data_IF_670158159981
#
_entry.id   IF_670158159981
#
_cell.length_a   1.000
_cell.length_b   1.000
_cell.length_c   1.000
_cell.angle_alpha   90.00
_cell.angle_beta   90.00
_cell.angle_gamma   90.00
#
_symmetry.space_group_name_H-M   'P 1'
#
loop_
_entity.id
_entity.type
_entity.pdbx_description
1 polymer ?
#
# COMPACT_ATOMS: atom_id res chain seq x y z
N UNK A 1 -1.40 -20.87 -28.75
CA UNK A 1 -2.62 -21.51 -27.80
C UNK A 1 -2.65 -20.26 -26.76
N UNK A 2 -4.17 -19.40 -27.21
CA UNK A 2 -4.74 -18.45 -26.19
C UNK A 2 -4.57 -18.93 -24.41
N UNK A 3 -3.81 -17.49 -24.06
CA UNK A 3 -3.85 -18.08 -22.42
C UNK A 3 -5.89 -17.80 -21.95
N UNK A 4 -5.70 -18.33 -20.64
CA UNK A 4 -7.13 -18.08 -20.14
C UNK A 4 -8.08 -16.70 -20.04
N UNK A 5 -6.68 -15.81 -19.88
CA UNK A 5 -7.16 -14.58 -20.16
C UNK A 5 -7.44 -14.03 -21.00
N UNK A 6 -6.96 -13.98 -22.11
CA UNK A 6 -7.17 -13.88 -23.72
C UNK A 6 -9.11 -14.31 -24.02
N UNK A 7 -9.19 -15.47 -23.40
CA UNK A 7 -10.93 -15.76 -23.75
C UNK A 7 -11.65 -14.47 -23.06
N UNK A 8 -11.20 -14.02 -22.02
CA UNK A 8 -12.21 -12.97 -21.19
C UNK A 8 -11.92 -11.64 -21.83
N UNK A 9 -10.49 -11.61 -22.09
CA UNK A 9 -10.25 -10.21 -22.41
C UNK A 9 -9.40 -10.72 -24.13
N UNK A 10 -10.53 -10.25 -24.80
CA UNK A 10 -9.82 -10.60 -26.29
C UNK A 10 -9.06 -9.41 -27.15
N UNK A 11 -9.14 -8.19 -26.25
CA UNK A 11 -7.80 -7.55 -26.84
C UNK A 11 -6.62 -7.40 -26.41
N UNK A 12 -6.35 -8.57 -25.11
CA UNK A 12 -4.50 -9.14 -24.89
C UNK A 12 -4.17 -9.59 -26.68
N UNK A 13 -2.91 -9.60 -26.57
CA UNK A 13 -2.02 -9.36 -27.87
C UNK A 13 -1.13 -10.97 -27.41
N UNK A 14 -0.47 -11.57 -28.28
CA UNK A 14 0.53 -12.51 -28.11
C UNK A 14 1.87 -12.18 -27.86
N UNK A 15 2.36 -12.79 -27.02
CA UNK A 15 4.10 -12.46 -26.50
C UNK A 15 4.97 -12.21 -28.05
N UNK A 16 4.38 -12.93 -29.27
CA UNK A 16 5.34 -12.68 -30.37
C UNK A 16 4.56 -11.21 -31.27
N UNK A 17 3.55 -10.87 -30.90
CA UNK A 17 2.99 -9.59 -31.59
C UNK A 17 3.71 -8.36 -30.71
N UNK A 18 3.68 -8.69 -29.46
CA UNK A 18 4.33 -7.79 -28.59
C UNK A 18 5.46 -7.17 -28.67
N UNK A 19 6.58 -8.60 -29.08
CA UNK A 19 7.70 -8.62 -29.34
C UNK A 19 8.23 -7.93 -30.68
N UNK A 20 7.09 -8.32 -31.67
CA UNK A 20 7.50 -8.10 -33.10
C UNK A 20 7.08 -5.92 -32.79
N UNK A 21 6.22 -5.41 -32.04
CA UNK A 21 6.65 -4.07 -32.38
C UNK A 21 7.18 -3.12 -31.51
N UNK A 22 7.79 -4.13 -30.17
CA UNK A 22 8.86 -3.58 -29.71
C UNK A 22 10.34 -3.81 -30.36
N UNK A 23 10.48 -4.87 -31.20
CA UNK A 23 11.66 -4.90 -32.07
C UNK A 23 11.76 -4.08 -33.56
N UNK A 24 10.36 -3.82 -34.05
CA UNK A 24 10.11 -2.74 -35.29
C UNK A 24 10.67 -1.35 -34.53
N UNK A 25 10.64 -1.04 -33.64
CA UNK A 25 10.88 0.76 -32.83
C UNK A 25 12.21 0.90 -32.02
N UNK A 26 12.89 1.39 -32.44
CA UNK A 26 14.45 1.61 -31.76
C UNK A 26 14.43 1.53 -30.71
N UNK A 27 13.38 2.59 -29.88
CA UNK A 27 12.74 3.74 -29.09
C UNK A 27 12.72 2.56 -28.31
N UNK A 28 11.52 1.55 -28.46
CA UNK A 28 10.78 0.62 -27.62
C UNK A 28 12.43 -0.42 -27.17
N UNK A 29 12.59 -0.95 -28.33
CA UNK A 29 13.87 -2.06 -28.18
C UNK A 29 14.89 -1.50 -27.14
N UNK A 30 15.40 -0.09 -27.10
CA UNK A 30 16.14 -0.14 -26.02
C UNK A 30 16.05 -0.10 -24.76
N UNK A 31 14.61 0.81 -24.58
CA UNK A 31 14.09 0.11 -23.15
C UNK A 31 13.77 -0.79 -22.81
N UNK A 32 13.36 -1.90 -23.40
CA UNK A 32 13.16 -3.04 -23.04
C UNK A 32 13.65 -4.08 -22.92
N UNK A 33 15.45 -3.72 -23.46
CA UNK A 33 16.49 -4.66 -23.33
C UNK A 33 17.47 -4.30 -22.09
N UNK A 34 16.88 -2.80 -21.44
CA UNK A 34 17.39 -1.97 -20.46
C UNK A 34 16.96 -2.62 -19.20
N UNK A 35 15.83 -3.26 -19.67
CA UNK A 35 15.47 -3.92 -17.57
C UNK A 35 15.72 -4.84 -17.51
N UNK A 36 15.64 -5.52 -16.84
CA UNK A 36 15.96 -7.21 -15.98
C UNK A 36 15.21 -8.14 -16.27
N UNK A 37 16.21 -8.88 -16.93
CA UNK A 37 15.22 -9.93 -17.66
C UNK A 37 13.96 -10.27 -16.69
N UNK A 38 13.74 -10.46 -15.40
CA UNK A 38 12.66 -10.51 -15.07
C UNK A 38 11.47 -9.47 -14.67
N UNK A 39 11.69 -8.35 -15.18
CA UNK A 39 10.76 -7.14 -15.46
C UNK A 39 10.19 -7.22 -16.86
N UNK A 40 11.54 -7.58 -17.72
CA UNK A 40 11.01 -8.47 -19.16
C UNK A 40 10.11 -8.64 -19.09
N UNK A 41 9.57 -10.30 -18.68
CA UNK A 41 9.29 -11.80 -18.21
C UNK A 41 8.22 -10.99 -17.47
N UNK A 42 8.13 -10.12 -16.43
CA UNK A 42 6.63 -9.00 -15.91
C UNK A 42 5.80 -8.36 -16.58
N UNK A 43 6.74 -8.02 -17.74
CA UNK A 43 5.78 -7.03 -18.76
C UNK A 43 4.98 -7.71 -19.71
N UNK A 44 5.55 -8.71 -20.35
CA UNK A 44 5.41 -10.03 -21.14
C UNK A 44 4.30 -10.37 -20.65
N UNK A 45 4.24 -10.65 -19.72
CA UNK A 45 3.16 -11.96 -18.88
C UNK A 45 2.06 -11.21 -18.86
N UNK A 46 1.91 -9.58 -18.08
CA UNK A 46 0.60 -8.87 -17.80
C UNK A 46 -0.04 -8.56 -19.42
N UNK A 47 1.20 -8.00 -20.28
CA UNK A 47 0.56 -7.46 -21.75
C UNK A 47 0.13 -8.59 -22.43
N UNK A 48 0.37 -9.73 -22.62
CA UNK A 48 -0.37 -10.96 -22.92
C UNK A 48 -1.41 -11.78 -22.23
N UNK A 49 -1.77 -11.73 -21.11
CA UNK A 49 -1.80 -12.18 -20.20
C UNK A 49 -1.64 -13.92 -19.67
N UNK A 50 -0.51 -13.64 -20.21
CA UNK A 50 -0.33 -14.84 -19.09
C UNK A 50 -0.05 -14.90 -17.70
N UNK A 51 -0.32 -13.91 -17.00
CA UNK A 51 -0.86 -13.06 -15.70
C UNK A 51 -1.27 -12.01 -15.94
N UNK A 52 -2.17 -11.70 -14.92
CA UNK A 52 -2.79 -10.52 -14.86
C UNK A 52 -1.99 -9.06 -14.71
N UNK A 53 -2.40 -8.23 -15.13
CA UNK A 53 -2.00 -6.72 -14.62
C UNK A 53 -1.66 -6.42 -12.95
N UNK A 54 -0.67 -6.05 -12.59
CA UNK A 54 -1.37 -5.95 -11.19
C UNK A 54 -1.43 -5.04 -10.65
N UNK A 55 -2.92 -4.54 -10.44
CA UNK A 55 -3.67 -3.21 -10.06
C UNK A 55 -2.95 -2.77 -9.14
N UNK A 56 -2.11 -2.92 -8.19
CA UNK A 56 -1.16 -2.15 -7.19
C UNK A 56 -0.16 -1.41 -7.75
N UNK A 57 0.25 -1.64 -9.15
CA UNK A 57 1.23 -0.05 -10.20
C UNK A 57 0.15 0.62 -10.31
N UNK A 58 1.24 1.07 -10.03
CA UNK A 58 0.53 3.15 -10.30
C UNK A 58 -0.23 3.87 -11.31
N UNK A 59 0.54 3.11 -12.06
CA UNK A 59 -0.50 3.52 -13.14
C UNK A 59 -2.42 3.01 -13.30
N UNK A 60 -2.50 1.56 -12.71
CA UNK A 60 -3.33 0.45 -12.52
C UNK A 60 -4.22 1.29 -11.43
N UNK A 61 -3.71 1.27 -10.43
CA UNK A 61 -4.04 2.18 -9.34
C UNK A 61 -4.94 3.72 -9.34
N UNK A 62 -4.09 4.58 -10.05
CA UNK A 62 -4.25 5.57 -10.30
C UNK A 62 -5.31 5.74 -11.22
N UNK A 63 -5.68 4.85 -11.90
CA UNK A 63 -6.77 4.95 -12.96
C UNK A 63 -8.49 4.47 -12.08
N UNK A 64 -8.18 3.37 -11.53
CA UNK A 64 -9.17 2.29 -10.71
C UNK A 64 -9.48 3.36 -10.09
N UNK A 65 -8.84 3.85 -8.47
CA UNK A 65 -9.43 4.01 -7.86
C UNK A 65 -9.15 5.96 -7.58
N UNK A 66 -9.65 6.37 -8.80
CA UNK A 66 -9.49 8.19 -9.04
C UNK A 66 -10.82 8.60 -7.80
N UNK A 67 -10.69 8.93 -7.46
CA UNK A 67 -12.13 9.42 -6.70
C UNK A 67 -12.42 11.07 -7.41
N UNK A 68 -11.97 11.40 -8.33
CA UNK A 68 -12.34 12.39 -9.24
C UNK A 68 -13.47 11.30 -10.50
N UNK A 69 -12.87 10.73 -11.29
CA UNK A 69 -13.13 9.49 -12.13
C UNK A 69 -13.98 9.02 -11.80
N UNK A 70 -13.82 8.00 -11.16
CA UNK A 70 -14.66 6.72 -10.21
C UNK A 70 -14.79 7.21 -8.79
N UNK A 71 -15.33 7.76 -8.38
CA UNK A 71 -15.95 8.30 -7.10
C UNK A 71 -16.53 7.43 -6.48
N UNK A 72 -17.36 6.63 -7.20
CA UNK A 72 -18.27 5.35 -6.66
C UNK A 72 -17.99 4.36 -6.35
N UNK A 73 -16.97 4.40 -7.24
CA UNK A 73 -15.46 2.74 -6.57
C UNK A 73 -15.13 3.16 -5.26
N UNK A 74 -14.60 4.04 -5.24
CA UNK A 74 -13.65 4.81 -3.50
C UNK A 74 -14.54 4.96 -2.80
N UNK A 75 -15.76 5.08 -2.85
CA UNK A 75 -16.86 4.89 -1.72
C UNK A 75 -17.11 4.00 -1.34
N UNK A 76 -17.26 2.67 -2.56
CA UNK A 76 -17.65 1.36 -2.10
C UNK A 76 -16.40 1.20 -1.31
N UNK A 77 -15.32 1.06 -1.94
CA UNK A 77 -13.96 0.71 -1.34
C UNK A 77 -13.78 1.26 0.49
N UNK A 78 -14.11 2.25 0.69
CA UNK A 78 -14.08 2.89 1.71
C UNK A 78 -14.68 2.80 2.46
N UNK A 79 -15.89 2.65 2.15
CA UNK A 79 -17.12 2.22 2.64
C UNK A 79 -17.03 0.84 3.81
N UNK A 80 -16.22 -0.45 2.51
CA UNK A 80 -16.62 -1.76 2.94
C UNK A 80 -15.18 -1.73 3.78
N UNK A 81 -13.87 -0.98 3.69
CA UNK A 81 -12.72 -1.06 4.69
C UNK A 81 -13.08 -0.28 6.20
N UNK A 82 -13.89 0.73 5.95
CA UNK A 82 -14.44 1.35 7.32
C UNK A 82 -15.66 0.61 8.11
N UNK A 83 -16.28 -0.58 7.57
CA UNK A 83 -17.48 -1.05 7.69
C UNK A 83 -18.74 -0.13 8.21
N UNK A 84 -18.89 1.27 7.38
CA UNK A 84 -19.81 1.80 7.30
C UNK A 84 -19.96 2.59 6.12
N UNK A 85 -21.20 3.20 5.92
CA UNK A 85 -21.45 3.76 4.41
C UNK A 85 -20.72 5.33 4.45
N UNK A 86 -20.10 5.38 3.52
CA UNK A 86 -19.49 6.73 3.34
C UNK A 86 -19.62 7.63 2.01
N UNK A 87 -19.52 8.54 1.77
CA UNK A 87 -19.76 9.42 0.70
C UNK A 87 -18.67 10.58 0.52
N UNK A 88 -17.96 10.29 -0.25
CA UNK A 88 -16.97 11.43 -0.38
C UNK A 88 -17.57 13.13 -0.94
N UNK A 89 -17.13 13.66 -0.17
CA UNK A 89 -17.29 15.61 -0.30
C UNK A 89 -16.52 15.94 -1.39
N UNK A 90 -15.15 15.81 -1.02
CA UNK A 90 -14.60 16.57 -1.69
C UNK A 90 -13.08 15.58 -1.77
N UNK A 91 -12.48 16.02 -2.95
CA UNK A 91 -10.84 15.31 -3.02
C UNK A 91 -10.27 16.52 -2.56
N UNK A 92 -9.22 16.21 -1.61
CA UNK A 92 -8.11 16.87 -1.06
C UNK A 92 -7.01 17.34 -1.52
N UNK A 93 -6.18 18.20 -1.69
CA UNK A 93 -4.77 18.31 -2.63
C UNK A 93 -3.66 17.36 -1.18
N UNK A 94 -2.62 16.63 -2.36
CA UNK A 94 -1.25 16.01 -1.39
C UNK A 94 -1.37 17.48 -0.97
N UNK A 95 -1.32 18.44 -0.25
CA UNK A 95 -0.27 19.60 0.46
C UNK A 95 0.74 19.41 0.21
N UNK A 96 2.09 19.48 -0.28
CA UNK A 96 3.63 19.11 -0.35
C UNK A 96 4.08 19.36 0.40
N UNK A 97 4.19 19.45 1.65
CA UNK A 97 4.97 18.91 2.87
C UNK A 97 4.87 18.20 3.34
N UNK A 98 5.48 16.52 2.45
CA UNK A 98 5.79 15.59 3.05
C UNK A 98 6.85 16.31 3.75
N UNK A 99 6.68 15.78 5.28
CA UNK A 99 7.70 15.80 6.52
C UNK A 99 9.72 15.25 6.00
N UNK A 100 9.46 14.68 5.03
CA UNK A 100 10.90 14.22 4.46
C UNK A 100 10.69 14.72 2.71
N UNK A 101 12.02 15.02 2.49
CA UNK A 101 12.17 14.49 0.72
C UNK A 101 12.39 12.67 1.05
N UNK A 102 11.54 12.12 1.45
CA UNK A 102 11.52 10.60 1.76
C UNK A 102 11.37 10.12 0.40
N UNK A 103 12.27 9.35 -0.19
CA UNK A 103 11.99 8.25 -1.31
C UNK A 103 10.57 7.72 -0.91
N UNK A 104 9.54 7.43 -1.28
CA UNK A 104 8.13 7.58 -0.87
C UNK A 104 8.08 5.94 -1.56
N UNK A 105 7.78 4.82 -0.97
CA UNK A 105 7.72 3.86 -1.76
C UNK A 105 6.10 3.91 -1.85
N UNK A 106 4.90 4.63 -1.87
CA UNK A 106 3.91 4.88 -1.98
C UNK A 106 3.66 5.05 -3.01
N UNK A 107 2.70 4.44 -3.84
CA UNK A 107 2.02 4.80 -5.10
C UNK A 107 1.01 5.25 -4.96
N UNK A 108 -0.23 5.10 -4.61
CA UNK A 108 -1.22 5.50 -4.43
C UNK A 108 -1.62 6.39 -3.29
N UNK A 109 -2.25 7.65 -3.32
CA UNK A 109 -1.88 8.40 -1.72
C UNK A 109 -3.17 9.39 -2.28
N UNK A 110 -4.53 9.13 -1.52
CA UNK A 110 -6.01 9.69 -1.69
C UNK A 110 -6.27 10.22 -0.20
N UNK A 111 -6.28 11.75 -0.77
CA UNK A 111 -6.69 12.41 0.72
C UNK A 111 -8.18 12.81 -0.11
N UNK A 112 -9.24 12.53 1.38
CA UNK A 112 -10.69 12.74 0.51
C UNK A 112 -11.50 13.39 2.12
N UNK A 113 -12.35 14.52 2.20
CA UNK A 113 -12.95 14.44 2.79
C UNK A 113 -14.77 14.30 2.54
N UNK A 114 -15.28 13.20 3.75
CA UNK A 114 -16.35 12.35 4.12
C UNK A 114 -17.40 13.46 3.84
N UNK A 115 -18.84 12.94 3.89
CA UNK A 115 -19.82 13.95 3.84
C UNK A 115 -20.30 14.25 5.24
N UNK A 116 -19.63 13.41 6.27
CA UNK A 116 -20.03 13.87 7.89
C UNK A 116 -18.64 14.55 8.17
N UNK A 117 -18.13 15.27 7.57
CA UNK A 117 -16.76 16.08 7.37
C UNK A 117 -15.62 15.11 8.05
N UNK A 118 -15.32 14.05 8.21
CA UNK A 118 -13.98 13.10 8.46
C UNK A 118 -13.09 13.22 7.04
N UNK A 119 -11.93 12.99 7.41
CA UNK A 119 -10.95 12.86 6.27
C UNK A 119 -10.62 11.49 6.54
N UNK A 120 -10.62 10.96 4.99
CA UNK A 120 -9.74 9.33 4.87
C UNK A 120 -8.57 9.96 4.27
N UNK A 121 -7.43 9.31 4.40
CA UNK A 121 -5.77 9.11 3.45
C UNK A 121 -5.81 7.59 3.39
N UNK A 122 -6.23 7.25 2.42
CA UNK A 122 -6.03 5.78 1.52
C UNK A 122 -4.20 5.59 0.81
N UNK A 123 -3.73 5.46 1.83
CA UNK A 123 -2.34 5.24 1.39
C UNK A 123 -1.93 3.51 0.64
N UNK A 124 -1.24 3.21 -0.74
CA UNK A 124 -0.84 1.73 -0.93
C UNK A 124 0.68 1.90 -1.31
N UNK A 125 0.86 1.14 -0.71
CA UNK A 125 2.71 1.01 -0.38
C UNK A 125 3.08 -0.42 -0.54
N UNK A 126 3.93 -0.40 -2.14
CA UNK A 126 5.10 -1.56 -2.18
C UNK A 126 5.46 -2.36 -1.32
N UNK A 127 6.04 -1.53 -0.31
CA UNK A 127 6.71 -2.28 0.61
C UNK A 127 6.50 -1.86 1.64
N UNK A 128 6.24 -2.09 2.79
CA UNK A 128 6.01 -1.49 4.29
C UNK A 128 7.14 -0.88 4.80
N UNK A 129 7.31 -0.11 5.65
CA UNK A 129 8.33 0.85 6.33
C UNK A 129 8.62 -0.24 7.83
N UNK A 130 9.42 -0.12 8.17
CA UNK A 130 9.80 -0.92 9.54
C UNK A 130 9.31 -0.24 10.42
N UNK A 131 8.83 1.36 10.22
CA UNK A 131 8.32 1.73 11.51
C UNK A 131 6.64 2.78 11.17
N UNK A 132 5.71 1.62 10.59
CA UNK A 132 4.78 2.34 9.77
C UNK A 132 3.76 3.04 10.80
N UNK A 133 3.65 2.69 11.98
CA UNK A 133 3.05 3.09 13.07
C UNK A 133 2.67 4.51 13.45
N UNK A 134 4.97 4.96 13.61
CA UNK A 134 5.40 6.63 14.07
C UNK A 134 4.91 7.16 12.49
N UNK A 135 5.55 6.58 11.37
CA UNK A 135 5.31 7.03 9.88
C UNK A 135 3.75 7.54 10.37
N UNK A 136 2.49 6.67 10.18
CA UNK A 136 1.36 7.03 10.15
C UNK A 136 0.54 8.15 11.16
N UNK A 137 1.34 7.82 12.30
CA UNK A 137 1.05 9.31 13.50
C UNK A 137 1.35 10.58 13.33
N UNK A 138 2.56 10.40 12.03
CA UNK A 138 2.84 11.48 11.78
C UNK A 138 1.82 12.87 10.44
N UNK A 139 1.75 11.80 9.46
CA UNK A 139 0.81 11.78 8.90
C UNK A 139 -1.06 12.05 9.17
N UNK A 140 -1.37 11.26 10.54
CA UNK A 140 -2.70 11.46 10.58
C UNK A 140 -3.05 12.89 11.87
N UNK A 141 -1.60 12.71 12.44
CA UNK A 141 -1.42 14.48 13.30
C UNK A 141 -1.63 15.71 11.84
N UNK A 142 -1.24 15.46 11.46
CA UNK A 142 -1.01 16.47 9.85
C UNK A 142 -2.42 16.28 9.11
N UNK A 143 -3.15 15.17 8.93
CA UNK A 143 -4.49 15.44 8.48
C UNK A 143 -5.42 16.04 9.34
N UNK A 144 -5.35 16.07 10.82
CA UNK A 144 -5.99 16.24 12.02
C UNK A 144 -5.88 18.14 12.18
N UNK A 145 -4.91 18.63 11.98
CA UNK A 145 -4.30 20.05 11.48
C UNK A 145 -4.75 20.54 10.21
N UNK A 146 -5.24 19.62 8.98
CA UNK A 146 -5.36 20.39 8.05
C UNK A 146 -6.97 20.26 8.13
N UNK A 147 -7.48 19.41 9.14
CA UNK A 147 -9.25 19.54 9.20
C UNK A 147 -9.00 20.34 10.55
N UNK A 148 -8.84 20.95 11.51
CA UNK A 148 -8.86 22.25 12.10
C UNK A 148 -8.83 23.12 11.44
N UNK A 149 -7.86 23.72 10.72
CA UNK A 149 -7.24 25.05 9.58
C UNK A 149 -8.90 24.81 8.69
N UNK A 150 -9.08 23.64 8.32
CA UNK A 150 -10.53 24.12 7.48
C UNK A 150 -11.75 24.62 7.73
N UNK A 151 -12.33 23.95 9.52
CA UNK A 151 -13.53 24.08 9.96
C UNK A 151 -13.12 25.20 10.52
N UNK A 152 -12.08 25.90 10.67
CA UNK A 152 -11.47 27.32 11.21
C UNK A 152 -11.74 28.75 10.08
N UNK A 153 -11.16 28.15 8.97
CA UNK A 153 -11.82 28.40 7.72
C UNK A 153 -13.13 28.68 7.28
N UNK A 154 -13.50 27.76 7.34
CA UNK A 154 -15.62 27.33 6.99
C UNK A 154 -16.11 28.58 8.04
N UNK A 155 -15.57 28.66 9.58
CA UNK A 155 -16.34 29.17 10.40
C UNK A 155 -16.19 31.26 10.21
N UNK A 156 -14.96 31.24 9.88
CA UNK A 156 -14.69 32.31 9.63
C UNK A 156 -15.22 33.35 8.45
N UNK A 157 -15.75 32.14 7.77
CA UNK A 157 -16.54 32.82 6.08
C UNK A 157 -18.16 33.03 6.65
N UNK A 158 -18.52 32.48 7.73
CA UNK A 158 -19.61 32.40 7.93
C UNK A 158 -20.03 33.86 9.33
N UNK A 159 -18.34 33.87 10.28
CA UNK A 159 -18.54 35.27 11.17
C UNK A 159 -16.92 35.04 11.51
N UNK A 160 -16.17 35.99 10.97
CA UNK A 160 -14.87 36.73 11.34
C UNK A 160 -14.53 36.35 12.80
N UNK A 161 -15.69 36.55 13.76
CA UNK A 161 -15.47 36.43 15.38
C UNK A 161 -15.56 34.28 15.76
N UNK A 162 -16.46 33.53 14.37
CA UNK A 162 -16.14 32.53 15.26
C UNK A 162 -15.13 31.88 15.47
N UNK A 163 -15.42 31.06 17.07
CA UNK A 163 -13.82 30.18 17.54
C UNK A 163 -14.82 28.83 16.75
N UNK A 164 -13.18 27.95 16.89
CA UNK A 164 -13.48 27.00 16.38
C UNK A 164 -13.91 25.87 17.69
N UNK A 165 -14.92 24.97 17.89
CA UNK A 165 -15.46 24.34 18.56
C UNK A 165 -14.77 22.67 18.48
N UNK A 166 -13.69 22.24 19.39
CA UNK A 166 -13.29 20.55 19.49
C UNK A 166 -14.15 19.69 18.77
N UNK A 167 -15.09 20.00 19.02
CA UNK A 167 -16.63 19.00 18.87
C UNK A 167 -16.94 19.00 17.21
N UNK A 168 -16.51 20.06 16.80
CA UNK A 168 -16.46 20.37 14.90
C UNK A 168 -15.83 19.27 14.11
N UNK A 169 -14.59 19.09 15.35
CA UNK A 169 -13.33 18.04 14.25
C UNK A 169 -13.89 16.53 14.71
N UNK A 170 -13.80 15.92 13.50
CA UNK A 170 -14.29 14.81 13.23
C UNK A 170 -13.21 13.97 13.15
N UNK A 171 -13.16 12.42 12.85
CA UNK A 171 -12.38 11.60 12.59
C UNK A 171 -11.62 11.59 11.36
N UNK A 172 -10.28 11.55 11.80
CA UNK A 172 -9.50 11.41 11.05
C UNK A 172 -9.13 9.95 10.63
N UNK A 173 -9.06 9.26 9.25
CA UNK A 173 -9.27 7.86 9.00
C UNK A 173 -7.28 7.70 7.96
N UNK A 174 -6.57 6.80 8.85
CA UNK A 174 -5.65 6.69 8.21
C UNK A 174 -5.53 5.16 7.66
N UNK A 175 -5.80 5.06 6.27
CA UNK A 175 -5.50 3.46 6.15
C UNK A 175 -4.72 2.96 5.19
N UNK A 176 -4.02 1.84 5.13
CA UNK A 176 -2.70 1.58 4.24
C UNK A 176 -2.81 0.27 3.97
N UNK A 177 -2.42 0.21 2.37
CA UNK A 177 -2.62 -1.14 2.26
C UNK A 177 -0.98 -1.53 1.50
N UNK A 178 -0.89 -2.92 2.33
CA UNK A 178 1.17 -3.04 2.39
C UNK A 178 0.78 -4.18 1.00
N UNK A 179 1.61 -3.89 -0.02
CA UNK A 179 1.67 -5.08 -1.31
C UNK A 179 2.65 -6.42 -0.46
N UNK A 180 3.83 -5.86 0.04
CA UNK A 180 4.58 -6.49 1.51
C UNK A 180 4.81 -5.65 2.47
N UNK A 181 3.87 -6.64 3.59
CA UNK A 181 4.31 -5.94 4.42
C UNK A 181 5.37 -5.69 5.40
N UNK A 182 4.96 -5.48 6.35
CA UNK A 182 6.91 -4.98 7.41
C UNK A 182 6.59 -6.26 8.74
N UNK A 183 7.62 -7.10 8.74
CA UNK A 183 7.89 -7.77 9.64
C UNK A 183 6.98 -8.40 10.96
N UNK A 184 6.45 -7.19 11.93
CA UNK A 184 5.49 -7.44 12.50
C UNK A 184 4.31 -8.02 12.20
N UNK A 185 3.86 -7.67 10.99
CA UNK A 185 2.31 -8.29 10.31
C UNK A 185 1.98 -10.07 10.31
N UNK A 186 3.59 -10.60 10.03
CA UNK A 186 3.48 -11.38 10.33
C UNK A 186 3.35 -12.69 11.28
N UNK A 187 3.45 -11.41 12.66
CA UNK A 187 3.21 -12.31 14.00
C UNK A 187 1.74 -12.62 14.09
N UNK A 188 1.14 -12.20 13.25
CA UNK A 188 -0.11 -12.30 13.20
C UNK A 188 -1.08 -13.02 11.94
N UNK A 189 -0.64 -14.43 11.12
CA UNK A 189 -0.74 -14.84 10.00
C UNK A 189 -2.04 -15.14 9.23
N UNK A 190 -2.94 -14.85 10.40
CA UNK A 190 -4.03 -15.00 9.67
C UNK A 190 -5.09 -13.92 10.19
N UNK A 191 -4.52 -12.76 10.15
CA UNK A 191 -5.31 -11.48 10.32
C UNK A 191 -4.90 -10.72 9.17
N UNK A 192 -5.14 -9.85 8.71
CA UNK A 192 -5.14 -8.98 7.38
C UNK A 192 -6.15 -7.44 7.86
N UNK A 193 -6.80 -7.09 8.73
CA UNK A 193 -7.34 -5.88 8.63
C UNK A 193 -7.00 -5.86 10.12
N UNK A 194 -6.17 -5.19 10.35
CA UNK A 194 -5.73 -4.36 11.71
C UNK A 194 -6.04 -2.94 11.99
N UNK A 195 -7.04 -2.98 12.49
CA UNK A 195 -7.64 -1.67 13.01
C UNK A 195 -6.68 -1.15 14.60
N UNK A 196 -6.29 0.19 14.36
CA UNK A 196 -5.99 0.46 15.81
C UNK A 196 -6.66 1.78 16.10
N UNK A 197 -7.10 1.29 17.52
CA UNK A 197 -8.06 2.48 18.50
C UNK A 197 -6.81 2.84 19.71
N UNK A 198 -6.96 4.03 20.42
CA UNK A 198 -6.22 4.47 21.57
C UNK A 198 -7.36 4.26 23.00
N UNK A 199 -7.16 3.33 23.78
CA UNK A 199 -7.93 3.57 24.97
C UNK A 199 -6.68 3.93 26.15
N UNK A 200 -7.28 3.70 27.18
CA UNK A 200 -6.52 4.25 28.57
C UNK A 200 -5.82 3.03 29.23
N UNK A 201 -5.01 2.89 29.57
CA UNK A 201 -4.54 1.91 30.74
C UNK A 201 -6.05 1.37 31.63
N UNK A 202 -6.73 2.04 31.83
CA UNK A 202 -7.87 1.98 32.69
C UNK A 202 -8.83 0.94 32.08
N UNK A 203 -9.47 1.26 31.05
CA UNK A 203 -10.02 1.23 30.23
C UNK A 203 -11.21 1.72 29.62
N UNK A 204 -10.99 3.16 30.28
CA UNK A 204 -11.35 4.72 29.62
C UNK A 204 -11.09 4.97 28.44
N UNK A 205 -12.58 4.68 27.77
CA UNK A 205 -13.09 5.13 25.69
C UNK A 205 -12.81 6.81 25.83
N UNK A 206 -12.00 7.21 25.12
CA UNK A 206 -12.47 8.70 25.02
C UNK A 206 -12.55 8.55 23.76
N UNK A 207 -13.31 9.44 22.99
CA UNK A 207 -13.21 9.54 21.31
C UNK A 207 -12.16 9.82 20.77
N UNK A 208 -10.88 9.32 20.58
CA UNK A 208 -9.64 9.98 20.15
C UNK A 208 -9.69 9.80 18.70
N UNK A 209 -9.45 11.39 17.89
CA UNK A 209 -9.61 11.58 16.00
C UNK A 209 -9.51 10.65 15.41
N UNK A 210 -7.91 9.83 16.05
CA UNK A 210 -7.35 9.20 14.95
C UNK A 210 -7.61 8.00 15.18
N UNK A 211 -7.65 7.38 14.13
CA UNK A 211 -7.85 5.71 13.45
C UNK A 211 -7.09 5.24 12.52
N UNK A 212 -6.65 3.92 12.65
CA UNK A 212 -5.80 3.48 11.72
C UNK A 212 -6.04 2.40 11.28
N UNK A 213 -5.97 1.81 9.87
CA UNK A 213 -6.47 0.57 9.20
C UNK A 213 -5.05 0.46 8.64
N UNK A 214 -4.49 -0.91 9.11
CA UNK A 214 -3.89 -1.46 8.17
C UNK A 214 -3.74 -3.06 7.38
N UNK A 215 -3.75 -2.90 6.50
CA UNK A 215 -4.18 -4.10 5.59
C UNK A 215 -2.94 -4.71 4.93
N UNK A 216 -2.31 -5.86 5.38
CA UNK A 216 -1.03 -6.97 4.42
C UNK A 216 -1.63 -7.71 3.18
N UNK A 217 -2.05 -6.93 2.83
CA UNK A 217 -2.46 -7.68 1.11
C UNK A 217 -1.53 -8.99 1.03
N UNK A 218 -0.49 -9.23 1.21
CA UNK A 218 0.76 -10.64 1.09
C UNK A 218 0.05 -11.64 1.71
N UNK A 219 -0.05 -11.02 3.09
CA UNK A 219 -0.58 -11.76 4.48
C UNK A 219 -2.08 -12.54 3.54
N UNK A 220 -2.99 -11.79 3.05
CA UNK A 220 -4.49 -11.69 2.65
C UNK A 220 -4.42 -12.76 1.31
N UNK A 221 -3.87 -12.57 0.61
CA UNK A 221 -3.30 -13.63 -0.17
C UNK A 221 -3.13 -15.01 0.34
N UNK A 222 -1.93 -15.37 1.05
CA UNK A 222 -1.62 -16.39 1.61
C UNK A 222 -2.72 -17.07 2.32
N UNK A 223 -3.52 -16.60 3.24
CA UNK A 223 -4.35 -16.70 3.94
C UNK A 223 -5.84 -17.40 2.66
N UNK A 224 -5.85 -16.74 1.93
CA UNK A 224 -6.83 -16.94 0.60
C UNK A 224 -6.70 -18.52 -0.03
N UNK A 225 -4.87 -18.53 -0.50
CA UNK A 225 -4.40 -19.75 -1.27
C UNK A 225 -4.64 -20.93 -0.30
N UNK A 226 -4.27 -20.76 1.18
CA UNK A 226 -4.36 -21.45 2.17
C UNK A 226 -5.80 -22.29 2.35
N UNK A 227 -6.89 -21.11 2.25
CA UNK A 227 -8.50 -21.42 2.55
C UNK A 227 -9.01 -22.42 1.65
N UNK A 228 -8.55 -22.43 0.01
CA UNK A 228 -9.23 -23.08 -0.80
C UNK A 228 -8.24 -22.74 -2.66
N UNK A 229 -8.14 -23.72 -2.78
CA UNK A 229 -7.76 -23.50 -4.69
C UNK A 229 -8.85 -23.91 -5.49
N UNK A 230 -9.82 -23.22 -6.37
CA UNK A 230 -9.77 -21.98 -6.70
C UNK A 230 -9.68 -20.77 -4.86
N UNK A 231 -9.89 -20.11 -5.55
CA UNK A 231 -10.36 -19.08 -4.08
C UNK A 231 -11.70 -19.16 -4.16
N UNK A 232 -11.74 -18.85 -2.31
CA UNK A 232 -13.47 -18.23 -2.46
C UNK A 232 -13.33 -17.30 -1.61
N UNK A 233 -14.13 -16.30 -1.98
CA UNK A 233 -14.18 -15.14 -1.09
C UNK A 233 -15.20 -14.42 -0.94
N UNK A 234 -15.33 -14.97 0.95
CA UNK A 234 -16.68 -14.60 1.60
C UNK A 234 -17.59 -12.84 1.48
N UNK A 235 -16.86 -12.34 1.11
CA UNK A 235 -17.54 -11.15 0.81
C UNK A 235 -17.33 -10.07 0.09
N UNK A 236 -17.68 -9.30 -0.01
CA UNK A 236 -17.35 -7.66 -1.03
C UNK A 236 -15.83 -7.61 -1.01
N UNK A 237 -15.58 -6.92 0.78
CA UNK A 237 -14.42 -6.47 1.07
C UNK A 237 -13.67 -6.98 0.54
N UNK A 238 -13.14 -8.87 0.59
CA UNK A 238 -12.85 -9.29 0.19
C UNK A 238 -11.90 -9.86 -1.16
N UNK A 239 -13.44 -9.74 -1.79
CA UNK A 239 -13.71 -9.62 -3.46
C UNK A 239 -12.76 -7.97 -4.12
N UNK A 240 -12.98 -7.26 -3.34
CA UNK A 240 -12.01 -5.77 -3.62
C UNK A 240 -10.26 -6.00 -3.31
N UNK A 241 -9.84 -6.41 -2.32
CA UNK A 241 -8.66 -7.08 -1.83
C UNK A 241 -8.17 -7.76 -2.54
N UNK A 242 -8.99 -9.06 -3.16
CA UNK A 242 -8.44 -9.98 -3.92
C UNK A 242 -7.76 -9.25 -5.37
N UNK A 243 -8.88 -8.41 -5.92
CA UNK A 243 -8.92 -7.32 -7.41
C UNK A 243 -7.42 -7.06 -7.15
N UNK A 244 -6.96 -6.09 -5.76
CA UNK A 244 -6.10 -5.43 -5.86
C UNK A 244 -4.92 -6.29 -5.91
N UNK A 245 -4.73 -7.68 -5.48
CA UNK A 245 -3.61 -8.12 -4.49
C UNK A 245 -2.98 -9.24 -5.78
N UNK A 246 -4.60 -9.49 -6.49
CA UNK A 246 -4.12 -10.99 -6.86
C UNK A 246 -4.24 -10.97 -8.64
N UNK A 247 -2.98 -11.39 -9.24
CA UNK A 247 -2.46 -11.40 -10.49
C UNK A 247 -2.66 -12.65 -10.84
N UNK A 248 -2.84 -14.11 -10.70
CA UNK A 248 -2.36 -15.24 -11.16
C UNK A 248 -3.68 -15.73 -11.89
N UNK A 249 -4.08 -15.85 -12.99
CA UNK A 249 -5.23 -15.96 -14.00
C UNK A 249 -6.29 -16.63 -13.35
N UNK A 250 -6.04 -17.80 -12.84
CA UNK A 250 -6.70 -18.93 -11.98
C UNK A 250 -8.08 -17.60 -11.00
N UNK A 251 -7.08 -17.16 -10.04
CA UNK A 251 -7.43 -16.32 -9.35
C UNK A 251 -8.36 -15.26 -9.74
N UNK A 252 -8.03 -14.62 -10.99
CA UNK A 252 -8.88 -13.32 -11.78
C UNK A 252 -10.06 -14.18 -12.20
N UNK A 253 -10.07 -15.22 -12.67
CA UNK A 253 -11.26 -16.05 -12.88
C UNK A 253 -12.31 -16.68 -12.08
N UNK A 254 -11.46 -16.88 -10.35
CA UNK A 254 -12.34 -16.93 -9.46
C UNK A 254 -13.03 -16.01 -8.98
N UNK A 255 -12.38 -14.81 -8.87
CA UNK A 255 -12.74 -12.82 -8.71
C UNK A 255 -14.08 -12.71 -9.96
N UNK A 256 -13.49 -13.13 -11.11
CA UNK A 256 -14.45 -12.47 -12.65
C UNK A 256 -16.34 -13.44 -12.14
N UNK A 257 -15.99 -15.03 -11.65
CA UNK A 257 -16.99 -16.49 -11.40
C UNK A 257 -17.77 -15.13 -10.28
N UNK A 258 -17.43 -15.10 -9.17
CA UNK A 258 -17.93 -14.38 -8.37
C UNK A 258 -18.40 -12.84 -8.09
N UNK A 259 -17.31 -12.50 -8.84
CA UNK A 259 -18.06 -10.68 -8.81
C UNK A 259 -17.62 -10.38 -10.41
N UNK A 260 -18.86 -10.74 -11.25
CA UNK A 260 -18.14 -10.51 -12.68
C UNK A 260 -18.02 -8.89 -13.09
N UNK A 261 -18.52 -7.87 -11.73
CA UNK A 261 -18.40 -6.29 -12.34
C UNK A 261 -16.80 -6.02 -12.31
N UNK A 262 -16.42 -6.98 -11.38
CA UNK A 262 -14.88 -6.87 -11.48
C UNK A 262 -14.03 -6.87 -13.04
N UNK A 263 -14.99 -7.50 -13.91
CA UNK A 263 -14.89 -7.34 -15.41
C UNK A 263 -14.23 -5.69 -15.98
N UNK A 264 -15.42 -4.94 -15.49
CA UNK A 264 -15.19 -3.24 -16.53
C UNK A 264 -13.95 -3.02 -15.76
N UNK A 265 -13.28 -3.07 -14.43
CA UNK A 265 -11.86 -2.88 -14.05
C UNK A 265 -10.92 -3.51 -14.67
N UNK A 266 -10.77 -4.57 -14.58
CA UNK A 266 -9.71 -5.39 -15.58
C UNK A 266 -9.56 -4.70 -17.13
N UNK A 267 -11.08 -4.82 -17.72
CA UNK A 267 -11.01 -3.99 -19.16
C UNK A 267 -10.35 -2.94 -18.99
N UNK A 268 -10.54 -1.89 -17.86
CA UNK A 268 -10.00 -0.36 -18.17
C UNK A 268 -8.77 -0.40 -18.17
N UNK A 269 -8.06 -1.33 -17.77
CA UNK A 269 -6.59 -1.40 -17.30
C UNK A 269 -6.19 -2.14 -18.70
N UNK A 270 -6.36 -3.17 -18.89
CA UNK A 270 -6.29 -3.77 -20.29
C UNK A 270 -6.18 -2.87 -21.29
N UNK A 271 -7.32 -2.17 -21.55
CA UNK A 271 -7.38 -1.12 -22.65
C UNK A 271 -5.94 -0.04 -22.69
N UNK A 272 -5.49 0.30 -21.14
CA UNK A 272 -4.25 0.90 -21.14
C UNK A 272 -2.87 0.45 -21.77
N UNK A 273 -3.13 -0.68 -21.07
CA UNK A 273 -2.22 -1.78 -21.75
C UNK A 273 -1.88 -2.33 -23.49
N UNK A 274 -2.84 -1.64 -24.13
CA UNK A 274 -2.66 -1.84 -25.79
C UNK A 274 -1.86 -0.81 -26.58
N UNK A 275 -1.63 0.46 -25.76
CA UNK A 275 -0.15 1.59 -26.04
C UNK A 275 0.87 1.12 -25.48
N UNK A 276 1.58 0.11 -25.83
CA UNK A 276 3.05 -0.30 -25.50
C UNK A 276 3.63 0.26 -25.21
N UNK A 277 3.61 1.56 -25.98
CA UNK A 277 4.66 2.67 -25.51
C UNK A 277 5.18 3.24 -24.49
N UNK A 278 3.30 4.00 -24.26
CA UNK A 278 3.00 4.36 -22.74
C UNK A 278 3.03 3.17 -21.78
N UNK A 279 2.27 2.10 -21.77
CA UNK A 279 2.94 1.78 -20.76
C UNK A 279 4.20 0.60 -20.69
N UNK A 280 4.77 1.00 -21.28
CA UNK A 280 6.56 0.74 -21.14
C UNK A 280 7.18 1.85 -20.68
N UNK A 281 7.15 3.15 -20.36
CA UNK A 281 7.17 4.20 -19.99
C UNK A 281 6.59 4.24 -18.66
N UNK A 282 5.14 3.92 -18.54
CA UNK A 282 5.18 4.05 -16.91
C UNK A 282 5.40 2.81 -16.22
N UNK A 283 6.13 1.90 -16.55
CA UNK A 283 6.43 0.51 -16.16
C UNK A 283 8.44 0.84 -15.65
N UNK A 284 8.67 1.57 -16.80
CA UNK A 284 10.33 2.16 -16.84
C UNK A 284 9.93 3.04 -15.05
N UNK A 285 9.01 3.64 -15.70
CA UNK A 285 9.02 4.68 -13.78
C UNK A 285 8.54 4.15 -13.09
N UNK A 286 7.83 2.86 -12.95
CA UNK A 286 7.14 1.80 -12.07
C UNK A 286 8.37 1.51 -11.15
N UNK A 287 9.51 0.69 -12.35
CA UNK A 287 10.82 -0.34 -12.10
C UNK A 287 12.07 0.64 -11.10
N UNK A 288 11.89 2.37 -11.95
CA UNK A 288 12.62 3.08 -11.57
C UNK A 288 12.52 3.64 -9.68
N UNK A 289 11.02 3.57 -9.59
CA UNK A 289 10.60 4.01 -8.23
C UNK A 289 10.95 3.08 -6.91
N UNK A 290 10.89 1.87 -7.74
CA UNK A 290 10.89 0.71 -7.03
C UNK A 290 11.93 0.66 -6.30
N UNK A 291 13.35 0.59 -7.81
CA UNK A 291 14.30 0.66 -6.98
C UNK A 291 15.04 1.62 -6.35
N UNK A 292 14.90 2.71 -6.54
CA UNK A 292 15.52 3.53 -5.57
C UNK A 292 15.18 3.91 -4.32
N UNK A 293 13.52 3.51 -4.07
CA UNK A 293 12.81 3.30 -3.04
C UNK A 293 13.11 1.94 -1.65
N UNK A 294 13.93 0.74 -2.82
CA UNK A 294 13.82 0.01 -2.33
C UNK A 294 15.39 0.10 -1.55
N UNK A 295 16.13 1.11 -2.82
CA UNK A 295 18.17 0.66 -2.32
C UNK A 295 17.96 1.96 -0.76
N UNK A 296 17.69 2.83 -1.19
CA UNK A 296 16.83 3.98 0.22
C UNK A 296 16.63 2.77 1.35
N UNK A 297 16.04 2.18 1.25
CA UNK A 297 14.71 1.37 2.31
C UNK A 297 15.84 0.22 2.99
N UNK A 298 16.52 -0.09 1.96
CA UNK A 298 17.76 -1.32 2.16
C UNK A 298 18.96 -0.58 3.34
N UNK A 299 19.49 0.14 2.65
CA UNK A 299 20.34 1.12 3.16
C UNK A 299 19.72 1.75 4.79
N UNK A 300 18.97 2.23 5.33
CA UNK A 300 18.54 2.56 6.16
C UNK A 300 18.39 1.47 6.99
N UNK A 301 17.80 0.29 6.94
CA UNK A 301 17.22 -0.95 7.73
C UNK A 301 18.81 -1.12 7.95
N UNK A 302 20.06 -1.27 6.96
CA UNK A 302 21.27 -2.33 7.38
C UNK A 302 21.30 -1.56 8.09
N UNK A 303 21.74 -0.19 8.32
CA UNK A 303 22.38 0.65 9.08
C UNK A 303 21.83 0.67 10.28
N UNK A 304 20.50 0.61 10.79
CA UNK A 304 19.87 -0.02 11.91
C UNK A 304 20.34 -1.06 11.87
N UNK A 305 20.46 -2.48 11.82
CA UNK A 305 20.92 -3.48 11.90
C UNK A 305 22.85 -3.84 12.40
N UNK A 306 22.68 -2.87 11.91
CA UNK A 306 24.66 -2.37 12.02
C UNK A 306 24.68 -1.66 13.51
N UNK A 307 24.07 -1.11 13.80
CA UNK A 307 23.70 0.17 15.22
C UNK A 307 23.24 -0.79 15.86
N UNK A 308 22.27 -1.70 16.04
CA UNK A 308 21.85 -2.45 17.22
C UNK A 308 22.64 -3.62 17.50
N UNK A 309 23.49 -3.90 15.95
CA UNK A 309 24.70 -5.18 16.35
C UNK A 309 25.72 -4.35 17.23
N UNK A 310 26.28 -2.97 17.40
CA UNK A 310 27.11 -2.57 17.64
C UNK A 310 27.10 -2.07 19.28
N UNK A 311 25.58 -2.09 19.72
CA UNK A 311 24.92 -2.08 20.86
C UNK A 311 25.33 -3.24 21.79
N UNK A 312 24.89 -4.24 20.85
CA UNK A 312 24.66 -5.55 21.07
C UNK A 312 25.93 -6.05 21.93
N UNK A 313 27.12 -5.77 20.81
CA UNK A 313 28.73 -5.89 21.31
C UNK A 313 28.58 -5.38 22.13
N UNK A 314 29.02 -3.97 22.31
CA UNK A 314 29.18 -3.20 23.79
C UNK A 314 28.73 -3.70 24.88
N UNK A 315 27.54 -4.12 25.19
CA UNK A 315 26.89 -4.95 26.18
C UNK A 315 27.22 -6.65 26.46
N UNK A 316 27.75 -7.27 25.19
CA UNK A 316 28.24 -8.54 25.72
C UNK A 316 29.97 -8.40 26.38
N UNK A 317 30.37 -7.13 25.95
CA UNK A 317 31.62 -6.85 25.78
C UNK A 317 31.92 -6.54 28.05
N UNK A 318 30.56 -5.46 27.95
CA UNK A 318 30.48 -5.19 29.86
C UNK A 318 30.11 -6.22 30.22
N UNK A 319 29.49 -7.30 29.79
CA UNK A 319 29.02 -8.81 30.72
C UNK A 319 30.68 -9.62 30.71
N UNK A 320 31.26 -9.56 29.88
CA UNK A 320 32.54 -10.15 29.39
C UNK A 320 33.56 -9.62 30.66
N UNK A 321 33.05 -8.28 30.85
CA UNK A 321 34.54 -8.02 31.44
C UNK A 321 34.36 -7.46 32.83
N UNK A 322 32.74 -8.36 33.64
CA UNK A 322 32.79 -8.31 34.69
C UNK A 322 32.52 -9.94 35.30
N UNK A 323 32.14 -10.92 34.00
CA UNK A 323 32.94 -12.10 34.20
C UNK A 323 33.77 -12.29 34.43
N UNK A 324 34.91 -11.83 33.98
CA UNK A 324 36.30 -11.99 34.16
C UNK A 324 37.37 -11.57 35.17
N UNK A 325 36.33 -9.95 35.89
CA UNK A 325 36.28 -9.95 36.94
C UNK A 325 35.62 -10.54 38.46
N UNK A 326 35.05 -11.12 38.20
CA UNK A 326 34.23 -12.19 39.07
C UNK A 326 35.07 -12.81 39.03
N UNK A 327 35.14 -13.88 38.26
CA UNK A 327 36.45 -14.95 37.83
C UNK A 327 38.40 -14.61 38.69
N UNK A 328 38.41 -13.43 38.63
CA UNK A 328 39.58 -13.53 38.94
C UNK A 328 39.66 -13.32 40.41
N UNK A 329 38.26 -12.52 41.33
CA UNK A 329 38.19 -12.69 42.42
C UNK A 329 37.75 -13.80 43.01
N UNK A 330 37.04 -14.67 42.66
CA UNK A 330 36.64 -16.59 42.98
C UNK A 330 38.11 -16.92 42.28
N UNK A 331 38.99 -16.84 41.77
CA UNK A 331 40.35 -17.32 42.06
C UNK A 331 41.08 -16.69 43.58
N UNK A 332 41.12 -15.90 43.46
CA UNK A 332 42.25 -15.17 44.53
C UNK A 332 41.09 -15.42 45.83
N UNK A 333 40.32 -15.96 46.52
CA UNK A 333 39.40 -16.60 47.54
C UNK A 333 39.85 -18.02 47.59
N UNK A 334 40.28 -18.72 46.48
CA UNK A 334 40.43 -20.36 46.66
C UNK A 334 41.90 -20.60 47.24
N UNK A 335 42.45 -19.48 47.46
CA UNK A 335 44.15 -20.10 48.31
C UNK A 335 43.79 -18.96 49.63
#
# INVERSE_FOLDING_TARGET
MANKLQQYFPMLRTREEILHKIGHRPNLRHIFYSWSEKAQNEFLDFTTGAKGVKMMYDFASKELLNPETHRERVNEFLSLLLGQPVKILEVLPNDGTRLADESTLLITDIVVELSDSSIVNLEIQKIGYDFPGQRSACYSADLLLRQYKRVQQKNSLKDPHAKVHYKDIKNVYTIVLFEKSPKSFYECPNVFLHHFKQYSDTGLELDLLQKYLFVPLDIFKEIKHNESIPINLKDRQEAWLAFLCMDDPEDILAILEQYPDFKECYEQVYEICRNIEEVMSMFSKELAELDRNTTEFMIDRMQKEIDQQAEELKEKDRIIAELQATNERLKKRKI
#
